data_IF_968837335756
#
_entry.id   IF_968837335756
#
_cell.length_a   1.000
_cell.length_b   1.000
_cell.length_c   1.000
_cell.angle_alpha   90.00
_cell.angle_beta   90.00
_cell.angle_gamma   90.00
#
_symmetry.space_group_name_H-M   'P 1'
#
loop_
_entity.id
_entity.type
_entity.pdbx_description
1 polymer ?
#
# COMPACT_ATOMS: atom_id res chain seq x y z
N UNK A 1 86.13 11.66 -34.37
CA UNK A 1 85.00 12.30 -34.45
C UNK A 1 83.94 11.77 -33.72
N UNK A 2 82.98 12.32 -33.10
CA UNK A 2 81.85 12.21 -31.91
C UNK A 2 80.51 11.59 -32.51
N UNK A 3 79.91 10.97 -32.25
CA UNK A 3 78.70 11.32 -32.09
C UNK A 3 78.15 11.34 -30.41
N UNK A 4 77.66 12.32 -30.29
CA UNK A 4 76.99 12.63 -28.84
C UNK A 4 75.59 11.82 -28.84
N UNK A 5 75.58 11.37 -27.87
CA UNK A 5 74.36 10.88 -26.94
C UNK A 5 73.40 11.50 -26.15
N UNK A 6 72.23 11.93 -27.52
CA UNK A 6 71.03 13.16 -27.26
C UNK A 6 70.52 12.18 -25.73
N UNK A 7 70.32 12.64 -24.53
CA UNK A 7 69.53 12.54 -23.67
C UNK A 7 67.93 13.56 -24.08
N UNK A 8 66.89 12.32 -24.12
CA UNK A 8 65.58 12.94 -24.22
C UNK A 8 64.63 12.78 -22.93
N UNK A 9 64.37 13.80 -22.06
CA UNK A 9 63.83 13.70 -20.99
C UNK A 9 62.11 13.22 -21.61
N UNK A 10 61.77 12.54 -20.62
CA UNK A 10 60.53 11.44 -20.87
C UNK A 10 59.56 12.42 -19.95
N UNK A 11 58.78 12.97 -20.66
CA UNK A 11 57.74 13.91 -19.97
C UNK A 11 56.75 13.51 -19.50
N UNK A 12 56.45 13.03 -18.30
CA UNK A 12 55.65 12.50 -17.83
C UNK A 12 54.09 12.86 -17.83
N UNK A 13 53.37 12.83 -18.37
CA UNK A 13 51.82 13.86 -18.46
C UNK A 13 51.06 13.30 -17.40
N UNK A 14 50.95 13.47 -16.78
CA UNK A 14 50.20 12.99 -15.55
C UNK A 14 48.90 13.84 -15.67
N UNK A 15 47.68 12.14 -16.21
CA UNK A 15 46.69 12.17 -16.19
C UNK A 15 45.92 12.87 -15.52
N UNK A 16 45.33 14.07 -15.26
CA UNK A 16 44.28 14.56 -14.00
C UNK A 16 42.86 13.98 -14.52
N UNK A 17 42.76 12.78 -13.87
CA UNK A 17 41.22 12.24 -14.15
C UNK A 17 40.58 12.97 -13.24
N UNK A 18 38.99 13.60 -13.96
CA UNK A 18 38.40 14.33 -13.07
C UNK A 18 37.44 13.64 -12.15
N UNK A 19 37.75 13.91 -10.69
CA UNK A 19 36.60 13.05 -9.97
C UNK A 19 34.89 13.48 -10.09
N UNK A 20 34.69 12.78 -10.74
CA UNK A 20 33.21 12.79 -10.86
C UNK A 20 32.50 12.31 -10.00
N UNK A 21 32.25 13.27 -9.07
CA UNK A 21 30.90 13.43 -7.55
C UNK A 21 30.00 12.35 -7.69
N UNK A 22 29.65 11.16 -7.58
CA UNK A 22 28.35 10.17 -7.49
C UNK A 22 27.66 11.29 -6.31
N UNK A 23 26.78 11.79 -7.46
CA UNK A 23 25.92 12.57 -6.55
C UNK A 23 24.86 10.96 -6.20
N UNK A 24 24.34 10.66 -4.81
CA UNK A 24 23.54 9.40 -4.75
C UNK A 24 21.67 9.84 -5.57
N UNK A 25 21.78 9.13 -6.42
CA UNK A 25 20.54 9.58 -7.10
C UNK A 25 19.52 9.38 -5.83
N UNK A 26 18.31 9.79 -5.95
CA UNK A 26 17.05 10.18 -5.13
C UNK A 26 16.85 8.90 -5.04
N UNK A 27 16.77 8.10 -3.38
CA UNK A 27 16.14 6.71 -3.20
C UNK A 27 14.24 7.11 -4.04
N UNK A 28 14.58 5.96 -4.98
CA UNK A 28 13.04 6.13 -5.50
C UNK A 28 12.06 5.88 -4.12
N UNK A 29 10.84 6.59 -3.92
CA UNK A 29 9.92 6.78 -3.08
C UNK A 29 9.27 4.93 -2.86
N UNK A 30 9.31 4.52 -1.87
CA UNK A 30 8.96 3.11 -1.65
C UNK A 30 7.29 2.90 -1.77
N UNK A 31 7.46 2.43 -3.09
CA UNK A 31 5.88 1.83 -3.64
C UNK A 31 5.51 1.05 -2.48
N UNK A 32 4.39 1.13 -1.65
CA UNK A 32 3.56 0.07 -0.87
C UNK A 32 3.56 -1.26 -1.69
N UNK A 33 3.12 -2.45 -1.06
CA UNK A 33 2.84 -3.52 -1.32
C UNK A 33 2.16 -4.10 -0.38
N UNK A 34 0.79 -4.44 -1.19
CA UNK A 34 -0.17 -5.21 -0.44
C UNK A 34 0.04 -6.54 -0.69
N UNK A 35 0.24 -7.75 0.68
CA UNK A 35 -0.03 -8.96 0.25
C UNK A 35 -0.89 -9.84 0.51
N UNK A 36 -1.77 -10.80 0.78
CA UNK A 36 -2.46 -11.82 1.58
C UNK A 36 -3.54 -12.14 0.74
N UNK A 37 -4.76 -12.51 1.97
CA UNK A 37 -6.16 -12.95 1.03
C UNK A 37 -7.29 -11.93 1.34
N UNK A 38 -7.92 -12.00 0.50
CA UNK A 38 -9.50 -11.68 0.58
C UNK A 38 -10.31 -13.05 0.46
N UNK A 39 -11.41 -12.87 0.78
CA UNK A 39 -12.89 -13.50 0.78
C UNK A 39 -13.96 -12.50 0.55
N UNK A 40 -14.55 -12.88 -0.80
CA UNK A 40 -16.13 -12.15 -0.98
C UNK A 40 -16.85 -13.08 -1.01
N UNK A 41 -18.30 -12.96 -0.59
CA UNK A 41 -19.48 -13.95 -0.61
C UNK A 41 -20.88 -12.86 -1.24
N UNK A 42 -20.85 -13.01 -2.40
CA UNK A 42 -22.20 -11.92 -3.06
C UNK A 42 -22.97 -12.48 -2.45
N UNK A 43 -23.62 -13.47 -2.14
CA UNK A 43 -24.47 -13.78 -1.36
C UNK A 43 -25.10 -13.31 -0.32
N UNK A 44 -24.15 -13.48 0.30
CA UNK A 44 -24.33 -12.50 2.06
C UNK A 44 -23.97 -11.49 2.55
N UNK A 45 -22.96 -10.50 1.16
CA UNK A 45 -22.33 -9.41 1.06
C UNK A 45 -21.39 -9.37 2.24
N UNK A 46 -20.40 -10.32 2.09
CA UNK A 46 -19.20 -10.31 3.22
C UNK A 46 -18.35 -10.50 3.13
N UNK A 47 -17.48 -9.75 3.18
CA UNK A 47 -15.87 -9.67 3.15
C UNK A 47 -14.88 -9.60 4.25
N UNK A 48 -13.98 -10.63 4.09
CA UNK A 48 -13.24 -11.45 5.26
C UNK A 48 -11.54 -10.66 4.22
N UNK A 49 -10.51 -10.44 5.92
CA UNK A 49 -9.47 -10.39 4.99
C UNK A 49 -8.19 -10.42 5.74
N UNK A 50 -7.35 -11.54 5.40
CA UNK A 50 -5.98 -11.56 5.80
C UNK A 50 -4.88 -10.58 5.06
N UNK A 51 -4.85 -9.24 5.57
CA UNK A 51 -3.91 -8.66 4.11
C UNK A 51 -2.77 -8.03 5.18
N UNK A 52 -1.39 -8.21 4.65
CA UNK A 52 -0.49 -7.44 5.16
C UNK A 52 -0.02 -5.69 4.66
N UNK A 53 0.28 -5.06 4.38
CA UNK A 53 1.21 -3.69 3.84
C UNK A 53 2.20 -3.62 4.18
N UNK A 54 3.21 -3.49 3.33
CA UNK A 54 4.89 -3.26 3.71
C UNK A 54 5.25 -2.25 2.90
N UNK A 55 6.83 -2.16 2.76
CA UNK A 55 7.11 -0.91 2.24
C UNK A 55 6.66 0.02 2.01
N UNK A 56 5.70 0.60 3.07
CA UNK A 56 5.35 2.01 3.17
C UNK A 56 6.69 3.04 3.65
N UNK A 57 6.56 4.41 2.99
CA UNK A 57 7.24 5.53 3.53
C UNK A 57 6.98 5.43 5.13
N UNK A 58 8.61 5.90 5.82
CA UNK A 58 8.19 5.98 7.44
C UNK A 58 7.66 6.98 7.28
N UNK A 59 7.22 7.90 7.03
CA UNK A 59 5.70 8.93 7.74
C UNK A 59 4.43 8.20 7.51
N UNK A 60 4.07 6.69 7.11
CA UNK A 60 3.05 5.98 6.75
C UNK A 60 2.92 4.88 7.21
N UNK A 61 4.53 4.47 8.06
CA UNK A 61 4.17 3.38 9.04
C UNK A 61 3.98 3.10 10.50
N UNK A 62 3.08 4.23 10.64
CA UNK A 62 2.13 4.60 12.00
C UNK A 62 0.88 4.27 11.54
N UNK A 63 0.35 4.72 10.45
CA UNK A 63 -1.13 4.86 9.90
C UNK A 63 -1.59 3.77 9.05
N UNK A 64 -2.83 2.89 9.04
CA UNK A 64 -3.29 2.66 7.86
C UNK A 64 -4.82 3.40 7.82
N UNK A 65 -5.54 3.27 6.62
CA UNK A 65 -6.66 3.35 6.51
C UNK A 65 -7.57 1.85 6.14
N UNK A 66 -8.62 1.93 6.24
CA UNK A 66 -9.46 0.17 5.64
C UNK A 66 -10.74 1.46 5.43
N UNK A 67 -11.90 0.52 4.56
CA UNK A 67 -13.05 1.36 4.61
C UNK A 67 -13.89 1.33 6.22
N UNK A 68 -14.59 1.89 6.53
CA UNK A 68 -15.15 2.28 7.56
C UNK A 68 -16.34 1.00 7.83
N UNK A 69 -16.77 0.14 7.09
CA UNK A 69 -17.83 -0.36 7.32
C UNK A 69 -16.97 -2.13 7.46
N UNK A 70 -15.56 -2.18 7.19
CA UNK A 70 -14.87 -3.12 7.72
C UNK A 70 -13.94 -2.89 9.24
N UNK A 71 -14.86 -3.93 9.82
CA UNK A 71 -14.46 -4.13 11.19
C UNK A 71 -12.84 -4.81 11.70
N UNK A 72 -11.75 -4.64 11.85
CA UNK A 72 -10.77 -4.67 12.43
C UNK A 72 -10.67 -5.49 13.58
N UNK A 73 -10.24 -7.06 13.23
CA UNK A 73 -10.33 -7.88 14.31
C UNK A 73 -8.89 -8.13 15.15
N UNK A 74 -8.09 -7.68 14.30
CA UNK A 74 -6.42 -8.13 14.64
C UNK A 74 -5.37 -7.07 13.65
N UNK A 75 -4.66 -6.45 14.31
CA UNK A 75 -3.08 -5.80 13.60
C UNK A 75 -1.90 -7.10 14.32
N UNK A 76 -1.15 -7.37 13.19
CA UNK A 76 0.26 -7.65 14.00
C UNK A 76 1.12 -6.70 12.52
N UNK A 77 2.40 -7.13 13.82
CA UNK A 77 3.80 -6.81 12.72
C UNK A 77 4.09 -7.96 11.54
N UNK A 78 5.10 -7.84 11.04
CA UNK A 78 5.95 -8.51 10.29
C UNK A 78 6.03 -10.12 10.78
N UNK A 79 6.21 -10.18 11.93
CA UNK A 79 6.91 -11.64 13.10
C UNK A 79 5.16 -12.33 13.36
N UNK A 80 4.19 -11.51 13.29
CA UNK A 80 3.02 -12.06 14.03
C UNK A 80 3.20 -11.60 15.05
N UNK A 81 3.80 -10.36 15.66
CA UNK A 81 3.17 -9.88 16.98
C UNK A 81 2.08 -8.71 17.37
N UNK A 82 1.17 -9.34 18.18
CA UNK A 82 0.36 -7.89 18.48
C UNK A 82 0.72 -6.84 18.04
N UNK A 83 0.32 -6.14 17.73
CA UNK A 83 0.21 -4.64 17.68
C UNK A 83 -1.00 -3.57 18.03
N UNK A 84 -0.76 -2.72 18.88
CA UNK A 84 -1.88 -2.10 19.75
C UNK A 84 -2.36 -0.83 18.71
N UNK A 85 -3.74 -0.65 18.84
CA UNK A 85 -4.19 0.65 17.54
C UNK A 85 -4.77 1.21 18.26
N UNK A 86 -5.57 2.50 17.57
CA UNK A 86 -6.75 2.89 17.42
C UNK A 86 -7.33 3.95 16.66
N UNK A 87 -8.93 4.28 16.46
CA UNK A 87 -9.48 4.66 15.44
C UNK A 87 -10.90 4.06 15.57
N UNK A 88 -10.89 4.16 16.55
CA UNK A 88 -13.27 3.88 17.07
C UNK A 88 -13.69 5.38 17.30
N UNK A 89 -12.87 6.17 18.00
CA UNK A 89 -13.41 7.35 18.72
C UNK A 89 -12.95 8.59 18.03
N UNK A 90 -13.68 9.54 17.47
CA UNK A 90 -13.31 10.42 16.43
C UNK A 90 -12.17 10.02 15.61
N UNK A 91 -12.23 9.18 14.87
CA UNK A 91 -11.03 8.57 13.55
C UNK A 91 -11.11 9.54 13.09
N UNK A 92 -9.92 10.19 12.40
CA UNK A 92 -9.45 10.85 11.53
C UNK A 92 -10.25 9.64 10.44
N UNK A 93 -11.07 10.71 9.43
CA UNK A 93 -12.09 10.16 7.90
C UNK A 93 -11.35 10.83 7.01
N UNK A 94 -11.05 9.91 6.30
CA UNK A 94 -10.26 9.88 4.76
C UNK A 94 -11.56 9.46 3.90
N UNK A 95 -13.19 10.41 3.43
CA UNK A 95 -14.05 9.89 2.78
C UNK A 95 -14.38 8.53 3.32
N UNK A 96 -14.54 7.19 2.61
CA UNK A 96 -15.17 6.37 2.83
C UNK A 96 -14.49 5.16 3.97
N UNK A 97 -13.20 5.88 4.27
CA UNK A 97 -12.30 5.01 5.00
C UNK A 97 -11.96 5.21 6.38
N UNK A 98 -11.80 4.41 7.17
CA UNK A 98 -10.99 4.97 8.78
C UNK A 98 -9.52 5.13 8.73
N UNK A 99 -9.11 6.27 9.35
CA UNK A 99 -7.72 6.08 9.61
C UNK A 99 -7.41 5.60 11.15
N UNK A 100 -7.05 4.31 11.28
CA UNK A 100 -5.97 3.56 12.31
C UNK A 100 -4.93 4.29 12.91
N UNK A 101 -4.42 4.51 14.03
CA UNK A 101 -2.86 4.61 14.14
C UNK A 101 -2.57 3.68 15.18
N UNK A 102 -0.99 3.22 14.63
CA UNK A 102 -0.49 2.20 15.50
C UNK A 102 0.04 2.68 16.55
N UNK A 103 -0.04 2.04 18.06
CA UNK A 103 0.81 2.36 19.05
C UNK A 103 2.01 2.50 18.51
N UNK A 104 2.86 1.60 17.82
CA UNK A 104 4.15 1.47 17.41
C UNK A 104 4.10 0.99 15.89
N UNK A 105 4.80 2.41 15.41
CA UNK A 105 4.98 1.97 13.50
C UNK A 105 5.55 0.93 13.36
N UNK A 106 5.45 0.11 12.25
CA UNK A 106 6.13 -0.98 11.99
C UNK A 106 5.90 -0.99 9.82
N UNK A 107 7.68 -1.52 9.89
CA UNK A 107 7.36 -1.58 8.43
C UNK A 107 6.62 -2.33 7.40
N UNK A 108 5.69 -3.55 8.32
CA UNK A 108 5.22 -4.24 7.92
C UNK A 108 4.08 -4.63 8.96
N UNK A 109 3.01 -4.53 8.61
CA UNK A 109 1.82 -4.62 9.33
C UNK A 109 0.97 -5.33 8.82
N UNK A 110 0.28 -6.01 9.50
CA UNK A 110 -1.06 -7.39 8.68
C UNK A 110 -2.27 -6.83 9.23
N UNK A 111 -3.38 -7.02 8.73
CA UNK A 111 -4.30 -6.71 9.20
C UNK A 111 -5.71 -7.75 8.74
N UNK A 112 -6.21 -8.04 9.94
CA UNK A 112 -7.50 -9.11 9.97
C UNK A 112 -8.84 -8.68 9.98
N UNK A 113 -9.70 -8.38 9.15
CA UNK A 113 -10.66 -7.66 9.44
C UNK A 113 -11.97 -8.43 8.34
N UNK A 114 -13.55 -7.92 8.74
CA UNK A 114 -14.14 -8.34 8.33
C UNK A 114 -15.12 -7.44 8.08
N UNK A 115 -16.55 -7.43 7.01
CA UNK A 115 -17.63 -6.58 6.81
C UNK A 115 -18.68 -7.13 6.69
N UNK A 116 -19.69 -6.71 6.73
CA UNK A 116 -21.18 -7.34 5.33
C UNK A 116 -21.69 -6.01 4.90
N UNK A 117 -21.67 -5.72 4.07
CA UNK A 117 -22.55 -4.81 3.42
C UNK A 117 -24.04 -5.46 2.56
N UNK A 118 -24.76 -4.41 2.74
CA UNK A 118 -26.22 -4.69 1.88
C UNK A 118 -26.12 -5.04 0.76
N UNK A 119 -26.95 -6.00 0.52
CA UNK A 119 -27.12 -6.34 -0.97
C UNK A 119 -28.86 -5.56 -1.67
N UNK A 120 -27.91 -4.87 -2.59
CA UNK A 120 -29.42 -4.28 -3.74
C UNK A 120 -29.55 -4.74 -4.95
N UNK A 121 -30.68 -6.33 -5.10
CA UNK A 121 -30.94 -6.81 -6.02
C UNK A 121 -31.14 -6.01 -7.81
N UNK A 122 -30.85 -4.22 -7.09
CA UNK A 122 -31.46 -3.43 -8.34
C UNK A 122 -30.17 -2.14 -8.38
N UNK A 123 -29.71 -1.95 -9.52
CA UNK A 123 -28.40 -0.75 -9.56
C UNK A 123 -29.30 0.41 -10.11
N UNK A 124 -30.64 0.56 -9.66
CA UNK A 124 -31.14 2.05 -9.74
C UNK A 124 -30.52 3.04 -9.03
N UNK A 125 -29.30 3.00 -8.52
CA UNK A 125 -29.02 4.19 -7.42
C UNK A 125 -28.03 5.17 -8.51
N UNK A 126 -28.94 6.06 -9.02
CA UNK A 126 -28.04 7.07 -9.87
C UNK A 126 -27.12 8.26 -9.40
N UNK A 127 -26.87 8.20 -7.96
CA UNK A 127 -25.94 8.59 -7.58
C UNK A 127 -24.69 7.00 -6.64
N UNK A 128 -24.54 5.94 -7.01
CA UNK A 128 -23.55 5.14 -6.65
C UNK A 128 -22.11 5.43 -6.61
N UNK A 129 -21.72 5.79 -5.16
CA UNK A 129 -20.57 6.07 -5.21
C UNK A 129 -19.42 5.38 -5.17
N UNK A 130 -18.74 5.71 -5.79
CA UNK A 130 -17.07 4.80 -6.26
C UNK A 130 -16.46 4.09 -5.07
N UNK A 131 -16.60 4.88 -3.72
CA UNK A 131 -15.81 4.59 -2.69
C UNK A 131 -16.88 3.71 -2.13
N UNK A 132 -18.07 3.15 -1.95
CA UNK A 132 -18.72 2.16 -1.50
C UNK A 132 -18.26 0.85 -2.24
N UNK A 133 -18.35 -0.17 -1.43
CA UNK A 133 -18.41 -1.43 -1.82
C UNK A 133 -19.59 -1.62 -1.75
N UNK A 134 -20.11 -1.90 -3.33
CA UNK A 134 -21.52 -2.77 -3.89
C UNK A 134 -21.93 -3.74 -3.75
N UNK A 135 -22.77 -4.22 -3.38
CA UNK A 135 -23.00 -5.42 -3.51
C UNK A 135 -24.58 -5.46 -4.19
N UNK A 136 -24.88 -5.87 -5.53
CA UNK A 136 -26.18 -6.02 -6.29
C UNK A 136 -26.89 -7.17 -6.80
N UNK A 137 -26.57 -8.44 -5.46
CA UNK A 137 -26.97 -9.97 -5.62
C UNK A 137 -26.63 -10.83 -6.86
N UNK A 138 -25.86 -10.35 -7.90
CA UNK A 138 -25.08 -10.89 -8.83
C UNK A 138 -23.49 -10.40 -9.32
N UNK A 139 -23.22 -9.63 -8.76
CA UNK A 139 -22.09 -9.11 -8.44
C UNK A 139 -21.81 -8.03 -7.31
N UNK A 140 -20.12 -7.73 -7.94
CA UNK A 140 -20.12 -6.91 -5.72
C UNK A 140 -18.72 -6.28 -6.92
N UNK A 141 -19.05 -4.46 -6.33
CA UNK A 141 -17.88 -3.61 -7.30
C UNK A 141 -17.24 -3.29 -5.73
N UNK A 142 -15.70 -2.97 -5.80
CA UNK A 142 -14.53 -2.70 -5.31
C UNK A 142 -13.40 -2.76 -6.34
N UNK A 143 -13.37 -0.89 -5.50
CA UNK A 143 -12.55 0.15 -6.52
C UNK A 143 -11.43 0.32 -5.66
N UNK A 144 -10.65 1.11 -6.30
CA UNK A 144 -9.11 1.83 -5.39
C UNK A 144 -9.53 2.96 -3.82
N UNK A 145 -10.98 3.70 -4.45
CA UNK A 145 -11.34 4.16 -3.09
C UNK A 145 -11.85 3.62 -2.56
N UNK A 146 -12.33 2.79 -2.52
CA UNK A 146 -13.59 1.86 -1.55
C UNK A 146 -12.67 1.38 -0.21
N UNK A 147 -11.25 1.03 -0.27
CA UNK A 147 -10.52 1.05 0.81
C UNK A 147 -10.73 0.13 1.47
N UNK A 148 -10.88 -0.98 0.65
CA UNK A 148 -11.40 -2.50 0.51
C UNK A 148 -9.88 -3.58 0.98
N UNK A 149 -8.84 -2.71 1.05
CA UNK A 149 -7.79 -3.32 1.66
C UNK A 149 -7.03 -2.26 2.54
N UNK A 150 -6.08 -2.66 3.44
CA UNK A 150 -5.07 -1.67 4.55
C UNK A 150 -4.28 -0.57 3.81
N UNK A 151 -4.12 0.10 3.57
CA UNK A 151 -3.83 1.59 2.44
C UNK A 151 -2.98 2.54 3.70
N UNK A 152 -1.81 2.43 3.23
CA UNK A 152 -0.57 3.44 3.55
C UNK A 152 -1.74 4.56 3.52
N UNK A 153 -1.76 5.55 4.44
CA UNK A 153 -1.85 7.31 4.62
C UNK A 153 -0.50 8.16 5.24
N UNK A 154 -0.01 9.02 4.31
CA UNK A 154 0.56 9.95 5.36
C UNK A 154 -0.61 11.21 6.21
N UNK A 155 -0.37 10.91 7.49
CA UNK A 155 -1.72 11.44 8.07
C UNK A 155 -1.46 13.36 8.91
N UNK A 156 -0.10 13.73 7.93
CA UNK A 156 0.15 14.89 7.98
C UNK A 156 -0.18 15.69 6.98
N UNK A 157 0.14 14.76 6.06
CA UNK A 157 -0.44 15.40 4.23
C UNK A 157 -1.88 14.95 4.21
N UNK A 158 -2.19 14.33 4.66
CA UNK A 158 -3.73 13.52 4.67
C UNK A 158 -3.92 13.07 3.04
N UNK A 159 -3.07 12.20 3.04
CA UNK A 159 -3.19 11.71 1.69
C UNK A 159 -2.84 10.22 1.37
N UNK A 160 -3.50 9.36 0.76
CA UNK A 160 -3.29 8.10 0.73
C UNK A 160 -2.50 7.73 -0.63
N UNK A 161 -1.48 6.69 -0.03
CA UNK A 161 -0.56 6.25 -1.22
C UNK A 161 -1.61 6.17 -2.98
N UNK A 162 -1.20 6.74 -3.90
CA UNK A 162 -1.66 7.15 -5.01
C UNK A 162 -1.05 5.63 -5.74
N UNK A 163 0.11 4.58 -5.32
CA UNK A 163 0.20 3.23 -6.17
C UNK A 163 0.49 2.88 -5.00
N UNK A 164 0.25 1.55 -5.64
CA UNK A 164 0.73 0.09 -5.04
C UNK A 164 0.84 -0.96 -5.61
N UNK A 165 1.47 -2.02 -5.09
CA UNK A 165 1.99 -3.40 -6.06
C UNK A 165 1.00 -4.58 -4.76
N UNK A 166 0.91 -5.34 -5.50
CA UNK A 166 -0.28 -6.27 -5.49
C UNK A 166 0.63 -8.12 -5.31
N UNK A 167 0.19 -8.90 -4.05
CA UNK A 167 0.57 -9.93 -4.58
C UNK A 167 -0.76 -11.06 -3.44
N UNK A 168 -1.91 -10.73 -4.27
CA UNK A 168 -3.27 -11.01 -3.79
C UNK A 168 -3.81 -12.68 -3.87
N UNK A 169 -3.92 -13.12 -3.14
CA UNK A 169 -5.23 -14.36 -3.03
C UNK A 169 -6.80 -13.55 -2.93
N UNK A 170 -7.09 -13.74 -4.13
CA UNK A 170 -8.64 -13.60 -4.20
C UNK A 170 -9.68 -14.81 -4.18
N UNK A 171 -10.63 -15.08 -3.16
CA UNK A 171 -11.66 -16.04 -3.27
C UNK A 171 -12.86 -15.24 -3.31
N UNK A 172 -13.90 -15.54 -4.22
CA UNK A 172 -15.38 -15.20 -4.18
C UNK A 172 -16.11 -16.22 -4.44
N UNK A 173 -16.75 -16.40 -3.36
CA UNK A 173 -18.13 -17.38 -3.16
C UNK A 173 -18.82 -16.74 -4.22
N UNK A 174 -19.44 -17.74 -5.08
CA UNK A 174 -20.68 -17.11 -6.43
C UNK A 174 -19.90 -15.94 -7.02
N UNK A 175 -19.06 -15.45 -7.45
CA UNK A 175 -18.23 -15.56 -8.36
C UNK A 175 -18.37 -16.41 -9.77
N UNK A 176 -18.39 -16.29 -10.49
CA UNK A 176 -18.49 -16.71 -12.37
C UNK A 176 -16.87 -16.22 -12.94
N UNK A 177 -16.63 -15.03 -12.55
CA UNK A 177 -15.68 -13.95 -13.14
C UNK A 177 -14.88 -13.40 -12.02
N UNK A 178 -13.96 -12.80 -11.88
CA UNK A 178 -13.34 -12.09 -11.06
C UNK A 178 -12.35 -10.95 -12.11
N UNK A 179 -12.66 -9.73 -12.14
CA UNK A 179 -11.87 -8.97 -12.97
C UNK A 179 -11.39 -7.36 -12.36
N UNK A 180 -9.65 -7.55 -12.12
CA UNK A 180 -9.05 -7.00 -11.03
C UNK A 180 -8.13 -6.06 -12.14
#
# INVERSE_FOLDING_TARGET
MNPCKALLPAIVAALLAPAISQAALPAQPATPLTTGSVRVDIASGRVEGDVCLSNSPATAQGHFVLNAGLNVARVTDGEGKPVGFDGWYDPGVDGEARVYTLAEPTPKLCVQYVGAFPLYPKHDALGDFKGMMAFNGDSARFTEQSAWLPQAIDPKARVRSSQSRYDLQVDCAGCRFLYL
#
